data_IF_649224297245
#
_entry.id   IF_649224297245
#
_cell.length_a   1.000
_cell.length_b   1.000
_cell.length_c   1.000
_cell.angle_alpha   90.00
_cell.angle_beta   90.00
_cell.angle_gamma   90.00
#
_symmetry.space_group_name_H-M   'P 1'
#
loop_
_entity.id
_entity.type
_entity.pdbx_description
1 polymer ?
#
# COMPACT_ATOMS: atom_id res chain seq x y z
N UNK A 1 -26.20 -10.69 -0.51
CA UNK A 1 -25.56 -10.99 0.89
C UNK A 1 -26.57 -11.35 1.92
N UNK A 2 -26.14 -12.29 2.56
CA UNK A 2 -26.81 -13.35 3.61
C UNK A 2 -26.04 -12.70 4.59
N UNK A 3 -27.13 -12.04 5.85
CA UNK A 3 -27.15 -11.63 7.09
C UNK A 3 -26.20 -12.21 8.18
N UNK A 4 -25.85 -13.77 7.44
CA UNK A 4 -25.68 -14.71 8.73
C UNK A 4 -24.54 -15.90 8.09
N UNK A 5 -23.95 -15.49 6.75
CA UNK A 5 -23.12 -16.92 6.49
C UNK A 5 -23.97 -17.88 5.31
N UNK A 6 -24.86 -17.83 5.93
CA UNK A 6 -25.92 -19.01 4.79
C UNK A 6 -26.74 -18.15 3.79
N UNK A 7 -26.36 -18.41 2.25
CA UNK A 7 -27.25 -18.23 1.20
C UNK A 7 -28.40 -17.51 1.14
N UNK A 8 -29.21 -16.32 0.84
CA UNK A 8 -30.98 -15.93 0.58
C UNK A 8 -31.41 -17.49 -0.53
N UNK A 9 -31.27 -18.49 -0.08
CA UNK A 9 -31.95 -19.77 -0.86
C UNK A 9 -33.32 -18.94 -1.73
N UNK A 10 -33.85 -18.36 -0.93
CA UNK A 10 -35.61 -17.88 -1.16
C UNK A 10 -35.55 -16.65 -2.40
N UNK A 11 -34.09 -15.52 -2.34
CA UNK A 11 -34.03 -15.35 -3.13
C UNK A 11 -33.55 -15.54 -4.37
N UNK A 12 -32.48 -16.17 -4.03
CA UNK A 12 -32.17 -17.05 -5.58
C UNK A 12 -33.44 -17.47 -6.42
N UNK A 13 -33.74 -18.43 -5.63
CA UNK A 13 -35.36 -19.66 -5.95
C UNK A 13 -35.43 -18.30 -6.90
N UNK A 14 -36.48 -16.91 -6.75
CA UNK A 14 -37.03 -15.97 -7.44
C UNK A 14 -36.44 -15.87 -8.13
N UNK A 15 -34.93 -15.48 -8.20
CA UNK A 15 -34.60 -14.63 -9.79
C UNK A 15 -34.00 -15.91 -10.67
N UNK A 16 -33.76 -16.65 -10.00
CA UNK A 16 -33.97 -17.90 -11.17
C UNK A 16 -35.21 -18.71 -12.00
N UNK A 17 -36.27 -18.41 -11.48
CA UNK A 17 -37.62 -18.30 -11.83
C UNK A 17 -37.92 -17.23 -12.76
N UNK A 18 -37.56 -16.23 -12.12
CA UNK A 18 -37.98 -15.34 -12.98
C UNK A 18 -36.89 -14.90 -14.30
N UNK A 19 -35.29 -15.28 -14.30
CA UNK A 19 -35.08 -14.77 -15.32
C UNK A 19 -34.47 -15.88 -16.03
N UNK A 20 -34.80 -16.87 -15.80
CA UNK A 20 -34.40 -18.10 -16.41
C UNK A 20 -33.37 -18.64 -16.57
N UNK A 21 -32.14 -18.53 -16.20
CA UNK A 21 -30.49 -17.75 -16.58
C UNK A 21 -29.72 -19.33 -17.34
N UNK A 22 -29.50 -19.55 -18.23
CA UNK A 22 -28.84 -20.30 -19.15
C UNK A 22 -27.95 -20.90 -18.16
N UNK A 23 -27.15 -19.79 -17.50
CA UNK A 23 -25.68 -20.07 -16.64
C UNK A 23 -25.75 -18.95 -15.22
N UNK A 24 -24.66 -19.50 -14.43
CA UNK A 24 -24.35 -18.82 -13.19
C UNK A 24 -23.01 -18.38 -13.02
N UNK A 25 -22.60 -17.07 -13.10
CA UNK A 25 -21.23 -16.59 -12.74
C UNK A 25 -21.52 -16.50 -11.61
N UNK A 26 -19.83 -16.71 -10.84
CA UNK A 26 -19.36 -15.77 -9.62
C UNK A 26 -17.66 -15.61 -9.53
N UNK A 27 -17.71 -14.70 -9.10
CA UNK A 27 -16.55 -13.90 -8.58
C UNK A 27 -15.76 -14.73 -7.47
N UNK A 28 -14.63 -15.56 -7.73
CA UNK A 28 -13.88 -15.99 -7.46
C UNK A 28 -12.45 -15.34 -5.88
N UNK A 29 -12.74 -14.97 -4.94
CA UNK A 29 -12.01 -13.80 -4.56
C UNK A 29 -10.71 -14.94 -3.67
N UNK A 30 -9.52 -14.15 -4.21
CA UNK A 30 -8.21 -14.89 -4.11
C UNK A 30 -7.50 -13.33 -3.33
N UNK A 31 -6.26 -14.00 -2.30
CA UNK A 31 -5.88 -12.75 -1.76
C UNK A 31 -4.68 -11.99 -2.78
N UNK A 32 -4.32 -11.24 -2.55
CA UNK A 32 -3.40 -10.11 -3.51
C UNK A 32 -2.17 -10.88 -4.01
N UNK A 33 -1.86 -12.11 -3.41
CA UNK A 33 -0.67 -12.26 -4.10
C UNK A 33 -1.37 -13.91 -5.18
N UNK A 34 -2.37 -13.79 -5.54
CA UNK A 34 -3.41 -15.32 -5.68
C UNK A 34 -3.21 -16.19 -5.21
N UNK A 35 -3.01 -16.11 -3.67
CA UNK A 35 -2.81 -17.29 -3.38
C UNK A 35 -4.89 -17.54 -2.78
N UNK A 36 -5.19 -18.69 -2.30
CA UNK A 36 -6.48 -18.89 -1.78
C UNK A 36 -6.54 -18.39 -0.30
N UNK A 37 -7.83 -17.84 0.42
CA UNK A 37 -8.12 -17.55 1.31
C UNK A 37 -9.02 -18.57 1.99
N UNK A 38 -9.37 -18.35 3.31
CA UNK A 38 -10.99 -18.92 3.53
C UNK A 38 -12.08 -18.48 3.09
N UNK A 39 -11.73 -17.47 2.47
CA UNK A 39 -13.46 -16.87 1.78
C UNK A 39 -13.26 -17.44 0.51
N UNK A 40 -12.28 -17.88 -0.02
CA UNK A 40 -12.13 -18.96 -1.35
C UNK A 40 -13.16 -19.79 -1.09
N UNK A 41 -12.44 -21.08 -0.24
CA UNK A 41 -12.87 -22.13 0.09
C UNK A 41 -14.38 -21.59 0.06
N UNK A 42 -15.28 -21.09 0.95
CA UNK A 42 -15.95 -20.58 1.33
C UNK A 42 -17.25 -20.27 0.12
N UNK A 43 -16.58 -19.72 -1.07
CA UNK A 43 -17.11 -19.18 -2.45
C UNK A 43 -17.28 -20.66 -3.43
N UNK A 44 -16.30 -21.52 -2.85
CA UNK A 44 -16.20 -22.83 -3.79
C UNK A 44 -17.23 -23.67 -3.10
N UNK A 45 -17.37 -23.99 -1.81
CA UNK A 45 -18.28 -24.19 -0.81
C UNK A 45 -19.99 -24.20 -1.43
N UNK A 46 -19.71 -22.71 -1.94
CA UNK A 46 -21.16 -22.30 -2.30
C UNK A 46 -21.17 -22.27 -3.75
N UNK A 47 -20.76 -22.34 -4.92
CA UNK A 47 -20.31 -22.95 -6.21
C UNK A 47 -21.48 -24.35 -6.03
N UNK A 48 -20.66 -25.10 -4.90
CA UNK A 48 -21.12 -26.64 -5.29
C UNK A 48 -22.71 -26.48 -5.11
N UNK A 49 -22.74 -25.72 -3.75
CA UNK A 49 -24.34 -25.96 -3.31
C UNK A 49 -25.29 -25.03 -4.42
N UNK A 50 -24.63 -23.72 -5.40
CA UNK A 50 -25.83 -23.76 -6.78
C UNK A 50 -25.57 -24.83 -7.85
N UNK A 51 -24.62 -25.52 -7.98
CA UNK A 51 -24.28 -26.74 -9.24
C UNK A 51 -25.78 -27.91 -8.13
N UNK A 52 -25.52 -27.94 -7.40
CA UNK A 52 -26.38 -29.48 -6.98
C UNK A 52 -27.97 -28.89 -6.82
N UNK A 53 -28.15 -27.50 -6.57
CA UNK A 53 -29.65 -26.94 -6.37
C UNK A 53 -30.35 -26.56 -7.90
N UNK A 54 -29.70 -25.63 -8.84
CA UNK A 54 -29.97 -26.15 -9.46
C UNK A 54 -29.52 -26.33 -11.36
N UNK A 55 -28.52 -27.16 -11.04
CA UNK A 55 -28.04 -28.03 -12.20
C UNK A 55 -27.91 -27.04 -13.02
N UNK A 56 -27.34 -25.60 -12.97
CA UNK A 56 -26.72 -24.71 -13.95
C UNK A 56 -25.41 -24.66 -13.89
N UNK A 57 -25.30 -24.64 -15.22
CA UNK A 57 -23.79 -24.30 -15.20
C UNK A 57 -23.05 -23.06 -14.22
N UNK A 58 -21.61 -22.99 -13.84
CA UNK A 58 -21.71 -21.93 -13.02
C UNK A 58 -20.23 -21.92 -13.63
N UNK A 59 -19.84 -20.49 -14.31
CA UNK A 59 -18.51 -20.45 -14.94
C UNK A 59 -17.92 -19.11 -13.24
N UNK A 60 -16.38 -19.34 -13.15
CA UNK A 60 -16.01 -18.76 -12.07
C UNK A 60 -15.25 -17.35 -13.13
N UNK A 61 -14.84 -16.26 -12.15
CA UNK A 61 -14.27 -15.13 -13.09
C UNK A 61 -13.42 -15.07 -11.41
N UNK A 62 -12.31 -14.51 -11.72
CA UNK A 62 -11.85 -13.81 -10.60
C UNK A 62 -11.71 -12.70 -10.36
N UNK A 63 -12.23 -11.91 -8.57
CA UNK A 63 -12.45 -10.96 -8.42
C UNK A 63 -11.51 -9.93 -8.02
N UNK A 64 -10.51 -10.24 -7.98
CA UNK A 64 -9.19 -9.71 -7.27
C UNK A 64 -9.41 -8.26 -8.03
N UNK A 65 -9.42 -7.28 -7.26
CA UNK A 65 -9.55 -5.38 -6.87
C UNK A 65 -10.96 -5.28 -8.24
N UNK A 66 -11.81 -6.04 -8.40
CA UNK A 66 -13.22 -5.50 -8.81
C UNK A 66 -13.70 -4.84 -7.93
N UNK A 67 -13.83 -5.09 -6.80
CA UNK A 67 -14.49 -3.89 -5.33
C UNK A 67 -13.86 -2.50 -5.30
N UNK A 68 -12.53 -2.63 -5.83
CA UNK A 68 -11.46 -1.19 -5.55
C UNK A 68 -11.84 -0.75 -6.98
N UNK A 69 -12.10 -1.29 -8.54
CA UNK A 69 -12.36 -0.87 -9.76
C UNK A 69 -14.21 -0.25 -9.74
N UNK A 70 -15.34 -1.07 -8.67
CA UNK A 70 -16.32 -0.40 -8.87
C UNK A 70 -16.68 0.56 -7.68
N UNK A 71 -15.45 0.42 -6.77
CA UNK A 71 -15.22 1.95 -5.82
C UNK A 71 -15.09 3.23 -6.37
N UNK A 72 -13.78 3.05 -7.61
CA UNK A 72 -13.38 3.90 -8.37
C UNK A 72 -14.64 4.44 -9.14
N UNK A 73 -14.88 3.47 -9.97
CA UNK A 73 -16.54 4.04 -10.56
C UNK A 73 -16.90 4.61 -10.18
N UNK A 74 -17.61 4.75 -8.93
CA UNK A 74 -18.76 5.05 -7.92
C UNK A 74 -18.60 6.59 -7.56
N UNK A 75 -16.43 6.47 -7.20
CA UNK A 75 -16.39 7.90 -6.92
C UNK A 75 -16.42 8.47 -8.17
N UNK A 76 -15.98 8.35 -9.35
CA UNK A 76 -15.79 9.61 -10.18
C UNK A 76 -17.28 9.85 -10.33
N UNK A 77 -18.23 8.71 -10.74
CA UNK A 77 -19.57 9.11 -10.78
C UNK A 77 -20.06 10.12 -10.05
N UNK A 78 -19.31 10.11 -8.47
CA UNK A 78 -20.17 11.38 -7.39
C UNK A 78 -19.61 12.31 -7.85
N UNK A 79 -18.16 12.67 -8.64
CA UNK A 79 -17.25 13.96 -8.66
C UNK A 79 -17.82 14.35 -9.90
N UNK A 80 -18.18 13.56 -10.80
CA UNK A 80 -19.35 14.50 -12.05
C UNK A 80 -20.48 14.51 -11.52
N UNK A 81 -21.06 14.77 -10.66
CA UNK A 81 -22.79 15.14 -9.92
C UNK A 81 -23.65 13.77 -10.32
N UNK A 82 -23.07 12.81 -11.12
CA UNK A 82 -24.05 11.87 -12.12
C UNK A 82 -25.16 11.33 -10.70
N UNK A 83 -24.16 11.07 -9.49
CA UNK A 83 -24.65 10.51 -8.22
C UNK A 83 -24.25 11.50 -7.06
N UNK A 84 -25.79 11.92 -6.11
CA UNK A 84 -25.54 12.85 -5.41
C UNK A 84 -25.31 12.35 -4.09
N UNK A 85 -25.92 10.53 -3.70
CA UNK A 85 -25.55 9.41 -2.48
C UNK A 85 -24.13 9.34 -2.25
N UNK A 86 -23.88 9.28 -1.09
CA UNK A 86 -22.71 8.51 -0.28
C UNK A 86 -23.09 7.29 -0.75
N UNK A 87 -21.72 6.45 -1.38
CA UNK A 87 -21.74 5.31 -1.64
C UNK A 87 -21.51 4.36 -0.20
N UNK A 88 -22.61 3.10 -0.64
CA UNK A 88 -22.43 2.34 0.49
C UNK A 88 -21.83 0.98 -0.05
N UNK A 89 -21.59 0.01 0.89
CA UNK A 89 -20.66 -1.26 0.75
C UNK A 89 -21.84 -1.99 -0.73
N UNK A 90 -23.04 -1.82 -0.30
CA UNK A 90 -24.16 -2.55 -1.08
C UNK A 90 -23.87 -2.09 -2.57
N UNK A 91 -23.84 -0.44 -2.73
CA UNK A 91 -23.72 -0.42 -4.12
C UNK A 91 -22.06 -0.13 -4.66
N UNK A 92 -21.17 -0.50 -4.25
CA UNK A 92 -19.74 -1.18 -4.75
C UNK A 92 -20.18 -2.81 -4.73
N UNK A 93 -20.75 -3.65 -3.88
CA UNK A 93 -20.55 -4.94 -4.04
C UNK A 93 -22.04 -5.58 -5.88
N UNK A 94 -22.55 -4.40 -5.91
CA UNK A 94 -23.77 -4.46 -7.36
C UNK A 94 -22.72 -3.67 -8.32
N UNK A 95 -22.01 -2.96 -8.24
CA UNK A 95 -20.95 -2.43 -9.59
C UNK A 95 -20.46 -3.52 -9.39
N UNK A 96 -18.88 -4.36 -8.42
CA UNK A 96 -18.13 -5.39 -8.45
C UNK A 96 -19.11 -6.82 -9.55
N UNK A 97 -20.46 -6.80 -8.96
CA UNK A 97 -20.86 -8.00 -9.72
C UNK A 97 -21.20 -7.83 -11.29
N UNK A 98 -21.63 -6.45 -11.58
CA UNK A 98 -21.33 -6.19 -13.14
C UNK A 98 -20.54 -6.20 -13.34
N UNK A 99 -19.45 -5.65 -12.97
CA UNK A 99 -17.45 -6.13 -13.64
C UNK A 99 -17.39 -7.43 -13.60
N UNK A 100 -17.24 -8.33 -13.38
CA UNK A 100 -17.69 -9.51 -13.45
C UNK A 100 -18.09 -10.24 -14.64
N UNK A 101 -19.38 -10.03 -14.29
CA UNK A 101 -20.17 -10.48 -15.75
C UNK A 101 -19.67 -10.01 -16.79
N UNK A 102 -19.02 -8.86 -16.86
CA UNK A 102 -19.06 -7.69 -18.17
C UNK A 102 -17.37 -8.30 -18.30
N UNK A 103 -16.76 -8.95 -17.47
CA UNK A 103 -15.48 -9.53 -17.61
C UNK A 103 -15.67 -11.06 -18.31
N UNK A 104 -16.18 -11.39 -17.94
CA UNK A 104 -17.37 -12.75 -18.24
C UNK A 104 -17.53 -12.97 -20.03
N UNK A 105 -18.14 -11.86 -20.50
CA UNK A 105 -18.59 -11.62 -21.65
C UNK A 105 -17.46 -11.36 -22.55
N UNK A 106 -16.48 -10.62 -21.92
CA UNK A 106 -15.42 -10.24 -22.67
C UNK A 106 -14.25 -11.47 -23.41
N UNK A 107 -14.71 -12.35 -22.44
CA UNK A 107 -13.94 -13.76 -22.50
C UNK A 107 -12.73 -13.61 -22.01
N UNK A 108 -12.71 -12.82 -20.84
CA UNK A 108 -11.16 -12.94 -19.43
C UNK A 108 -11.52 -13.40 -18.59
N UNK A 109 -12.96 -14.17 -18.42
CA UNK A 109 -12.81 -15.58 -17.52
C UNK A 109 -12.74 -16.85 -17.90
N UNK A 110 -11.55 -17.58 -16.99
CA UNK A 110 -11.32 -19.00 -17.81
C UNK A 110 -12.29 -19.68 -17.81
N UNK A 111 -13.10 -20.24 -19.35
CA UNK A 111 -14.18 -20.90 -19.12
C UNK A 111 -13.13 -22.53 -18.74
N UNK A 112 -13.35 -23.07 -17.46
CA UNK A 112 -12.92 -24.29 -17.03
C UNK A 112 -13.65 -25.60 -17.54
N UNK A 113 -13.23 -25.47 -19.20
CA UNK A 113 -13.84 -26.64 -19.61
C UNK A 113 -12.83 -27.01 -20.71
N UNK A 114 -11.51 -27.56 -20.29
CA UNK A 114 -10.92 -28.01 -21.12
C UNK A 114 -10.12 -28.92 -20.09
N UNK A 115 -10.08 -30.16 -20.06
CA UNK A 115 -9.48 -31.44 -19.45
C UNK A 115 -8.32 -31.76 -20.03
N UNK A 116 -7.07 -31.66 -19.40
CA UNK A 116 -5.54 -32.01 -19.32
C UNK A 116 -4.74 -30.93 -19.43
N UNK A 117 -4.01 -31.12 -18.35
CA UNK A 117 -2.43 -30.22 -18.22
C UNK A 117 -1.60 -29.03 -18.17
N UNK A 118 -2.65 -28.35 -17.25
CA UNK A 118 -1.31 -27.23 -16.87
C UNK A 118 -1.95 -26.35 -15.59
N UNK A 119 -1.27 -26.76 -14.34
CA UNK A 119 -1.07 -26.34 -13.13
C UNK A 119 -0.62 -24.51 -13.83
N UNK A 120 -1.56 -24.07 -14.16
CA UNK A 120 -1.33 -22.79 -14.70
C UNK A 120 -1.06 -22.16 -13.34
N UNK A 121 0.07 -20.91 -12.48
CA UNK A 121 0.09 -20.57 -11.57
C UNK A 121 -1.43 -19.37 -11.67
N UNK A 122 -2.13 -19.14 -11.08
CA UNK A 122 -2.87 -17.45 -11.27
C UNK A 122 -2.48 -16.23 -11.03
N UNK A 123 -2.57 -15.25 -12.30
CA UNK A 123 -1.93 -14.78 -13.14
C UNK A 123 -2.12 -13.15 -11.85
N UNK A 124 -0.49 -13.50 -10.63
CA UNK A 124 -0.36 -12.80 -9.75
C UNK A 124 -0.49 -10.92 -10.73
N UNK A 125 -0.95 -9.95 -9.94
CA UNK A 125 -0.53 -8.55 -10.41
C UNK A 125 1.37 -8.78 -9.94
N UNK A 126 2.18 -9.27 -10.57
CA UNK A 126 3.57 -9.41 -9.85
C UNK A 126 4.31 -8.51 -10.02
N UNK A 127 4.48 -8.22 -8.42
CA UNK A 127 5.14 -6.88 -8.34
C UNK A 127 6.87 -7.02 -8.98
N UNK A 128 6.93 -8.72 -8.98
CA UNK A 128 8.20 -8.73 -9.58
C UNK A 128 8.32 -9.12 -11.48
N UNK A 129 9.05 -9.29 -12.07
CA UNK A 129 9.23 -10.13 -13.66
C UNK A 129 9.28 -11.40 -13.48
N UNK A 130 9.00 -12.31 -14.20
CA UNK A 130 9.48 -13.65 -14.64
C UNK A 130 10.66 -14.17 -14.21
N UNK A 131 11.92 -13.20 -14.43
CA UNK A 131 12.97 -13.37 -13.69
C UNK A 131 13.64 -12.80 -12.73
N UNK A 132 12.27 -12.33 -11.43
CA UNK A 132 12.17 -11.96 -9.97
C UNK A 132 12.88 -10.50 -9.68
N UNK A 133 13.45 -9.78 -10.76
CA UNK A 133 13.09 -8.36 -11.37
C UNK A 133 11.90 -7.31 -10.48
N UNK A 134 12.50 -6.29 -9.38
CA UNK A 134 11.44 -5.59 -9.24
C UNK A 134 10.98 -4.78 -10.80
N UNK A 135 9.57 -5.29 -11.14
CA UNK A 135 8.49 -4.71 -11.97
C UNK A 135 7.66 -3.25 -11.82
N UNK A 136 6.86 -3.52 -10.69
CA UNK A 136 6.09 -2.67 -9.50
C UNK A 136 6.47 -2.47 -8.61
N UNK A 137 6.21 -1.28 -7.42
CA UNK A 137 6.05 -1.60 -6.17
C UNK A 137 4.82 -0.86 -5.52
N UNK A 138 4.48 -2.31 -4.77
CA UNK A 138 2.78 -1.84 -4.77
C UNK A 138 2.91 -1.97 -2.97
N UNK A 139 3.64 -2.79 -2.67
CA UNK A 139 3.85 -3.34 -1.09
C UNK A 139 5.14 -3.59 -1.08
N UNK A 140 5.78 -3.67 0.64
CA UNK A 140 6.85 -4.70 1.32
C UNK A 140 6.51 -5.94 1.42
N UNK A 141 4.92 -6.10 1.66
CA UNK A 141 4.75 -7.81 2.13
C UNK A 141 4.80 -8.38 0.83
N UNK A 142 5.47 -9.93 1.06
CA UNK A 142 6.03 -10.66 -0.54
C UNK A 142 7.18 -10.45 -0.97
N UNK A 143 7.79 -9.20 -0.90
CA UNK A 143 8.84 -9.09 -1.26
C UNK A 143 10.03 -10.02 -0.62
N UNK A 144 11.20 -10.55 -1.90
CA UNK A 144 12.32 -11.61 -0.77
C UNK A 144 13.35 -10.16 -0.47
N UNK A 145 13.93 -11.20 0.64
CA UNK A 145 14.86 -10.69 1.90
C UNK A 145 15.96 -9.74 0.35
N UNK A 146 16.77 -10.95 -0.17
CA UNK A 146 17.74 -10.21 -0.63
C UNK A 146 17.52 -9.10 -1.61
N UNK A 147 16.39 -8.80 -2.37
CA UNK A 147 15.89 -8.03 -3.34
C UNK A 147 15.60 -6.72 -2.16
N UNK A 148 14.86 -6.70 -1.34
CA UNK A 148 15.14 -5.41 -0.15
C UNK A 148 16.72 -4.58 0.07
N UNK A 149 17.36 -6.21 0.34
CA UNK A 149 18.93 -5.68 0.54
C UNK A 149 19.70 -4.73 -0.83
N UNK A 150 19.07 -5.32 -2.22
CA UNK A 150 19.50 -4.59 -3.23
C UNK A 150 19.28 -3.57 -3.41
N UNK A 151 17.69 -3.14 -3.48
CA UNK A 151 17.51 -1.82 -2.94
C UNK A 151 18.07 -0.63 -2.36
N UNK A 152 18.01 -1.62 -0.73
CA UNK A 152 19.33 -0.50 -0.22
C UNK A 152 20.17 -0.46 -0.37
N UNK A 153 20.85 -1.16 -0.59
CA UNK A 153 22.52 -1.21 -1.15
C UNK A 153 22.71 0.30 -2.54
N UNK A 154 21.95 0.11 -3.36
CA UNK A 154 21.64 0.49 -4.75
C UNK A 154 21.13 2.34 -4.13
N UNK A 155 20.30 2.50 -2.83
CA UNK A 155 20.09 3.55 -2.49
C UNK A 155 21.34 4.45 -1.80
N UNK A 156 21.85 2.93 -1.43
CA UNK A 156 23.45 4.13 -0.73
C UNK A 156 24.27 4.65 -1.71
N UNK A 157 24.09 4.14 -2.69
CA UNK A 157 25.06 4.88 -4.08
C UNK A 157 24.71 5.59 -4.90
N UNK A 158 23.73 6.33 -3.75
CA UNK A 158 23.05 7.54 -4.44
C UNK A 158 23.17 8.95 -3.50
N UNK A 159 23.93 8.14 -2.07
CA UNK A 159 24.12 9.27 -0.75
C UNK A 159 25.23 9.79 -1.26
N UNK A 160 25.16 11.34 -0.91
CA UNK A 160 26.80 11.93 -0.80
C UNK A 160 26.91 12.91 0.54
N UNK A 161 28.15 12.92 0.70
CA UNK A 161 28.27 13.85 1.71
C UNK A 161 27.64 15.52 1.77
N UNK A 162 27.42 15.91 3.19
CA UNK A 162 26.66 17.35 3.18
C UNK A 162 28.23 18.04 2.49
N UNK A 163 27.40 19.05 1.66
CA UNK A 163 27.91 19.95 0.74
C UNK A 163 28.41 19.56 -0.57
N UNK A 164 28.38 18.10 -0.46
CA UNK A 164 28.87 17.52 -2.20
C UNK A 164 28.14 17.80 -3.01
N UNK A 165 27.84 17.85 -4.65
CA UNK A 165 27.23 17.78 -5.56
C UNK A 165 26.29 16.80 -5.67
N UNK A 166 25.07 17.25 -5.61
CA UNK A 166 24.13 15.79 -5.66
C UNK A 166 24.33 14.62 -6.31
N UNK A 167 23.63 13.03 -6.01
CA UNK A 167 23.95 12.44 -6.86
C UNK A 167 23.34 12.41 -8.21
N UNK A 168 23.66 12.11 -9.70
CA UNK A 168 23.08 12.46 -10.67
C UNK A 168 23.42 10.83 -11.11
N UNK A 169 22.53 10.72 -12.21
CA UNK A 169 22.68 9.19 -12.94
C UNK A 169 21.71 9.87 -14.17
N UNK A 170 21.93 9.27 -15.33
CA UNK A 170 21.37 9.33 -16.84
C UNK A 170 20.97 7.98 -17.21
N UNK A 171 20.58 7.04 -16.06
CA UNK A 171 19.66 5.55 -16.46
C UNK A 171 18.40 6.06 -16.81
N UNK A 172 17.63 7.07 -16.35
CA UNK A 172 16.31 7.62 -16.77
C UNK A 172 16.26 8.32 -18.06
N UNK A 173 17.32 9.11 -19.04
CA UNK A 173 17.47 9.60 -20.06
C UNK A 173 15.98 9.78 -21.12
N UNK A 174 15.37 10.21 -21.48
CA UNK A 174 14.75 9.86 -22.82
C UNK A 174 13.72 9.23 -21.90
N UNK A 175 13.17 9.03 -20.51
CA UNK A 175 12.07 8.02 -20.02
C UNK A 175 10.98 9.24 -19.36
N UNK A 176 9.91 9.05 -19.26
CA UNK A 176 8.85 9.67 -18.20
C UNK A 176 8.53 9.18 -17.26
N UNK A 177 8.67 9.78 -16.40
CA UNK A 177 8.00 9.88 -15.52
C UNK A 177 6.65 10.53 -14.57
N UNK A 178 5.42 10.20 -14.27
CA UNK A 178 4.21 11.00 -14.61
C UNK A 178 3.75 10.37 -12.69
N UNK A 179 3.67 11.65 -11.87
CA UNK A 179 3.53 11.96 -10.81
C UNK A 179 1.59 11.97 -10.17
N UNK A 180 1.12 11.08 -9.90
CA UNK A 180 -0.05 11.20 -10.14
C UNK A 180 -0.57 11.06 -8.29
N UNK A 181 -0.67 12.25 -7.87
CA UNK A 181 -1.51 12.35 -6.73
C UNK A 181 -2.85 12.57 -6.78
N UNK A 182 -3.79 11.89 -6.47
CA UNK A 182 -4.77 11.67 -5.91
C UNK A 182 -5.34 12.39 -4.31
N UNK A 183 -4.43 12.46 -3.89
CA UNK A 183 -4.41 12.87 -2.35
C UNK A 183 -3.42 13.58 -2.28
N UNK A 184 -3.58 14.99 -1.51
CA UNK A 184 -2.35 15.79 -1.00
C UNK A 184 -0.70 15.48 -0.66
N UNK A 185 -0.06 15.30 -1.27
CA UNK A 185 1.66 15.35 -0.64
C UNK A 185 2.63 16.52 -1.13
N UNK A 186 3.10 17.13 -0.52
CA UNK A 186 4.13 18.12 -0.37
C UNK A 186 5.75 17.10 -0.88
N UNK A 187 5.93 16.90 0.26
CA UNK A 187 7.07 16.11 0.74
C UNK A 187 7.55 14.85 -0.27
N UNK A 188 6.05 14.10 -0.12
CA UNK A 188 6.52 13.22 -0.94
C UNK A 188 6.85 13.08 -2.26
N UNK A 189 5.39 14.06 -3.39
CA UNK A 189 5.69 14.55 -4.38
C UNK A 189 7.24 15.15 -5.26
N UNK A 190 7.36 16.17 -4.24
CA UNK A 190 8.47 16.86 -4.21
C UNK A 190 9.54 16.04 -4.29
N UNK A 191 9.99 14.87 -3.58
CA UNK A 191 10.83 13.72 -3.12
C UNK A 191 10.78 13.27 -4.61
N UNK A 192 10.14 12.27 -5.04
CA UNK A 192 9.87 11.56 -6.25
C UNK A 192 10.05 12.56 -7.81
N UNK A 193 9.64 14.17 -7.54
CA UNK A 193 10.27 15.02 -8.77
C UNK A 193 11.55 15.01 -8.47
N UNK A 194 11.95 16.02 -7.75
CA UNK A 194 13.41 15.27 -7.75
C UNK A 194 14.87 14.17 -7.86
N UNK A 195 13.81 13.22 -7.54
CA UNK A 195 14.79 11.62 -7.57
C UNK A 195 14.86 11.24 -9.33
N UNK A 196 13.59 11.82 -9.82
CA UNK A 196 13.47 11.20 -11.18
C UNK A 196 13.97 12.38 -12.09
N UNK A 197 14.42 13.81 -11.89
CA UNK A 197 14.74 14.96 -12.65
C UNK A 197 16.67 14.50 -12.08
N UNK A 198 16.76 13.98 -10.89
CA UNK A 198 18.47 13.75 -10.84
C UNK A 198 18.54 12.25 -11.79
N UNK A 199 18.05 11.30 -11.89
CA UNK A 199 18.35 9.97 -12.76
C UNK A 199 17.71 10.41 -14.32
N UNK A 200 17.82 11.91 -14.54
CA UNK A 200 17.85 12.49 -16.31
C UNK A 200 16.07 12.35 -16.67
N UNK A 201 14.86 12.17 -15.95
CA UNK A 201 13.73 11.37 -16.68
C UNK A 201 12.96 13.17 -16.87
N UNK A 202 12.14 12.53 -17.65
CA UNK A 202 11.25 14.01 -17.79
C UNK A 202 10.09 13.72 -17.00
N UNK A 203 9.67 14.79 -16.34
CA UNK A 203 8.63 14.15 -15.06
C UNK A 203 7.24 15.50 -15.12
N UNK A 204 6.21 14.62 -15.20
CA UNK A 204 4.87 14.76 -15.09
C UNK A 204 4.27 15.09 -13.67
N UNK A 205 3.81 16.31 -13.57
CA UNK A 205 3.21 16.67 -12.19
C UNK A 205 1.68 16.70 -12.16
N UNK A 206 0.76 15.47 -11.99
CA UNK A 206 -0.70 15.85 -12.43
C UNK A 206 -1.35 16.07 -10.83
N UNK A 207 -1.67 16.86 -10.50
CA UNK A 207 -3.05 17.20 -9.48
C UNK A 207 -4.30 17.11 -10.10
N UNK A 208 -4.55 15.69 -10.59
CA UNK A 208 -5.88 15.15 -10.62
C UNK A 208 -6.95 15.85 -10.07
N UNK A 209 -6.95 16.14 -8.83
CA UNK A 209 -7.69 16.84 -7.93
C UNK A 209 -8.28 18.21 -8.79
N UNK A 210 -7.28 18.87 -9.43
CA UNK A 210 -7.56 19.76 -10.14
C UNK A 210 -7.95 20.10 -11.92
N UNK A 211 -6.91 19.15 -12.62
CA UNK A 211 -7.07 19.08 -13.71
C UNK A 211 -8.54 18.28 -15.12
N UNK A 212 -8.39 17.06 -14.33
CA UNK A 212 -9.07 16.18 -14.85
C UNK A 212 -10.44 16.00 -14.41
N UNK A 213 -10.99 15.86 -12.77
CA UNK A 213 -11.68 16.06 -12.31
C UNK A 213 -12.86 17.10 -12.99
N UNK A 214 -12.74 18.48 -13.71
CA UNK A 214 -13.34 19.24 -13.77
C UNK A 214 -13.87 18.95 -15.33
N UNK A 215 -13.26 18.13 -16.33
CA UNK A 215 -13.64 17.62 -17.33
C UNK A 215 -14.82 16.03 -17.58
N UNK A 216 -14.18 15.34 -15.99
CA UNK A 216 -15.21 14.14 -16.02
C UNK A 216 -14.64 12.85 -16.39
N UNK A 217 -13.47 12.83 -16.88
CA UNK A 217 -12.60 11.37 -17.14
C UNK A 217 -12.22 10.72 -16.45
N UNK A 218 -12.52 9.70 -16.46
CA UNK A 218 -11.92 8.54 -15.26
C UNK A 218 -10.54 8.24 -14.99
N UNK A 219 -10.42 7.89 -13.81
CA UNK A 219 -9.28 7.48 -13.50
C UNK A 219 -8.14 6.66 -14.15
N UNK A 220 -8.20 5.58 -15.01
CA UNK A 220 -8.26 4.60 -16.22
C UNK A 220 -8.21 5.17 -17.08
N UNK A 221 -8.92 6.48 -17.67
CA UNK A 221 -9.14 6.42 -19.01
C UNK A 221 -7.72 8.09 -19.29
N UNK A 222 -7.73 8.56 -17.39
CA UNK A 222 -6.14 9.33 -17.55
C UNK A 222 -4.91 8.26 -17.56
N UNK A 223 -5.15 7.17 -17.08
CA UNK A 223 -3.76 6.29 -17.30
C UNK A 223 -3.27 5.89 -18.48
N UNK A 224 -4.57 5.37 -19.59
CA UNK A 224 -4.74 5.24 -20.92
C UNK A 224 -4.33 6.33 -21.78
N UNK A 225 -4.61 7.79 -21.61
CA UNK A 225 -3.98 8.94 -22.16
C UNK A 225 -2.82 9.31 -21.92
N UNK A 226 -2.29 9.01 -20.50
CA UNK A 226 -0.90 9.19 -20.22
C UNK A 226 0.14 8.10 -20.53
N UNK A 227 -0.38 6.60 -20.59
CA UNK A 227 0.39 5.83 -21.49
C UNK A 227 0.45 5.64 -22.95
N UNK A 228 -0.48 6.26 -24.18
CA UNK A 228 -0.30 6.63 -24.90
C UNK A 228 0.58 7.71 -25.28
N UNK A 229 1.21 8.85 -24.07
CA UNK A 229 1.82 9.97 -24.55
C UNK A 229 2.98 9.10 -24.09
N UNK A 230 3.74 8.05 -24.12
CA UNK A 230 4.87 7.60 -23.92
C UNK A 230 5.22 7.78 -22.04
N UNK A 231 4.24 7.39 -21.16
CA UNK A 231 4.57 7.46 -19.70
C UNK A 231 5.42 6.47 -19.19
N UNK A 232 6.50 6.24 -19.01
CA UNK A 232 7.31 5.23 -18.43
C UNK A 232 7.02 4.71 -16.93
N UNK A 233 6.98 5.65 -16.23
CA UNK A 233 6.14 4.91 -14.15
C UNK A 233 5.40 6.00 -14.26
N UNK A 234 4.51 5.50 -13.35
CA UNK A 234 3.60 5.74 -12.67
C UNK A 234 3.83 6.13 -11.15
N UNK A 235 4.28 7.29 -10.35
CA UNK A 235 3.65 7.31 -9.45
C UNK A 235 2.82 7.41 -8.97
N UNK A 236 2.14 6.38 -7.75
CA UNK A 236 0.64 6.79 -7.79
C UNK A 236 0.77 6.74 -6.43
N UNK A 237 -0.30 8.54 -5.52
CA UNK A 237 -0.90 7.94 -4.50
C UNK A 237 -2.33 7.99 -4.21
N UNK A 238 -2.99 7.51 -3.44
CA UNK A 238 -4.87 7.58 -3.65
C UNK A 238 -5.19 7.42 -2.11
N UNK A 239 -6.71 8.13 -1.55
CA UNK A 239 -6.82 7.31 -0.42
C UNK A 239 -7.28 6.35 -0.44
N UNK A 240 -8.30 5.60 -1.31
CA UNK A 240 -8.56 4.46 -1.72
C UNK A 240 -7.27 3.39 -1.86
N UNK A 241 -7.65 1.93 -0.63
CA UNK A 241 -6.80 0.92 -0.98
C UNK A 241 -6.99 0.16 -2.60
N UNK A 242 -6.26 -0.52 -2.68
CA UNK A 242 -6.14 -1.31 -4.09
C UNK A 242 -5.90 -0.49 -5.37
N UNK A 243 -5.59 1.14 -5.14
CA UNK A 243 -5.50 1.74 -6.84
C UNK A 243 -4.34 1.67 -7.38
N UNK A 244 -3.09 1.54 -6.63
CA UNK A 244 -2.12 1.46 -7.33
C UNK A 244 -1.86 -0.19 -8.08
N UNK A 245 -2.41 -0.87 -7.40
CA UNK A 245 -2.42 -2.93 -7.55
C UNK A 245 -3.41 -2.64 -8.62
N UNK A 246 -4.43 -1.85 -9.04
CA UNK A 246 -5.22 -1.72 -9.85
C UNK A 246 -4.57 -1.10 -11.03
N UNK A 247 -3.95 -0.20 -11.02
CA UNK A 247 -3.55 0.30 -12.23
C UNK A 247 -2.27 -0.44 -12.47
N UNK A 248 -1.70 -1.48 -11.82
CA UNK A 248 -0.19 -2.10 -12.37
C UNK A 248 -1.34 -2.87 -13.31
N UNK A 249 -2.15 -3.23 -12.46
CA UNK A 249 -3.16 -5.01 -13.91
C UNK A 249 -3.54 -4.59 -14.87
N UNK A 250 -3.56 -2.98 -15.26
CA UNK A 250 -4.45 -2.59 -16.19
C UNK A 250 -3.29 -2.13 -17.03
N UNK A 251 -2.01 -1.43 -17.16
CA UNK A 251 -1.09 -0.72 -17.52
C UNK A 251 -0.31 -1.75 -18.34
N UNK A 252 0.31 -1.29 -19.48
CA UNK A 252 0.98 -2.43 -20.41
C UNK A 252 2.17 -2.59 -19.63
N UNK A 253 2.65 -4.15 -20.16
CA UNK A 253 3.91 -4.61 -19.42
C UNK A 253 5.23 -3.46 -20.00
N UNK A 254 5.26 -2.52 -20.27
CA UNK A 254 6.55 -1.74 -20.63
C UNK A 254 6.21 -0.45 -19.11
N UNK A 255 5.17 -0.24 -18.44
CA UNK A 255 4.61 0.51 -17.75
C UNK A 255 4.91 0.23 -16.20
N UNK A 256 5.71 0.59 -15.32
CA UNK A 256 5.79 0.92 -14.16
C UNK A 256 5.17 1.34 -13.01
N UNK A 257 4.72 0.53 -11.43
CA UNK A 257 3.80 1.47 -11.19
C UNK A 257 4.56 1.60 -9.66
N UNK A 258 5.13 2.66 -8.87
CA UNK A 258 5.42 2.58 -7.91
C UNK A 258 4.44 3.53 -6.70
N UNK A 259 4.26 2.74 -5.25
CA UNK A 259 3.00 2.75 -4.31
C UNK A 259 3.60 4.11 -3.77
N UNK A 260 3.33 5.51 -4.35
CA UNK A 260 3.46 6.26 -3.04
C UNK A 260 2.80 6.94 -1.96
N UNK A 261 1.83 5.81 -1.38
CA UNK A 261 0.86 6.10 -0.39
C UNK A 261 -0.57 5.48 -0.68
N UNK A 262 -1.11 4.73 -0.42
CA UNK A 262 -2.81 4.02 -0.39
C UNK A 262 -3.25 4.23 1.05
N UNK A 263 -4.25 4.61 1.11
CA UNK A 263 -5.20 4.73 2.24
C UNK A 263 -4.22 4.79 3.40
N UNK A 264 -4.53 3.80 4.65
CA UNK A 264 -4.04 3.33 5.77
C UNK A 264 -2.91 2.20 5.48
N UNK A 265 -2.87 1.51 4.14
CA UNK A 265 -2.91 -0.11 4.13
C UNK A 265 -1.32 0.03 3.78
N UNK A 266 -0.43 0.98 2.88
CA UNK A 266 0.77 1.16 2.56
C UNK A 266 1.46 1.89 1.86
N UNK A 267 2.51 2.06 2.18
CA UNK A 267 3.37 3.19 1.96
C UNK A 267 5.06 2.81 2.04
N UNK A 268 5.29 1.83 0.53
CA UNK A 268 6.19 0.83 0.86
C UNK A 268 7.74 2.03 0.44
N UNK A 269 7.97 2.77 0.05
CA UNK A 269 9.28 3.91 0.14
C UNK A 269 9.15 4.30 0.92
N UNK A 270 8.33 4.63 1.87
CA UNK A 270 9.04 5.50 3.54
C UNK A 270 9.06 3.64 3.91
N UNK A 271 8.61 2.62 4.40
CA UNK A 271 9.18 1.47 4.66
C UNK A 271 10.90 1.07 4.69
N UNK A 272 10.89 1.39 3.02
CA UNK A 272 12.19 1.08 2.96
C UNK A 272 13.19 2.19 3.20
N UNK A 273 12.63 3.47 3.36
CA UNK A 273 13.99 4.80 3.55
C UNK A 273 14.12 4.58 5.26
N UNK A 274 12.98 4.21 6.16
CA UNK A 274 13.19 4.03 7.48
C UNK A 274 14.24 2.56 7.28
N UNK A 275 13.82 1.31 6.91
CA UNK A 275 14.92 0.06 7.23
C UNK A 275 16.70 0.89 6.63
N UNK A 276 16.24 1.74 5.45
CA UNK A 276 18.02 2.24 5.03
C UNK A 276 18.20 3.21 6.37
N UNK A 277 17.74 3.38 6.95
CA UNK A 277 17.44 4.60 8.43
C UNK A 277 18.40 3.78 9.16
N UNK A 278 17.51 2.70 9.65
CA UNK A 278 18.34 2.00 10.62
C UNK A 278 19.04 1.00 10.18
N UNK A 279 19.51 0.62 8.81
CA UNK A 279 20.73 -0.46 8.59
C UNK A 279 21.92 0.65 8.88
N UNK A 280 21.70 2.13 8.28
CA UNK A 280 22.94 3.08 8.54
C UNK A 280 23.62 2.74 10.00
N UNK A 281 22.65 2.99 11.13
CA UNK A 281 23.28 3.13 12.35
C UNK A 281 23.05 1.92 13.29
N UNK A 282 22.62 0.61 13.05
CA UNK A 282 22.10 -0.90 13.49
C UNK A 282 23.05 -2.03 12.86
N UNK A 283 23.19 -1.64 11.49
CA UNK A 283 23.93 -2.49 10.98
C UNK A 283 23.36 -3.99 10.37
N UNK A 284 22.49 -4.21 11.59
CA UNK A 284 21.66 -5.92 11.50
C UNK A 284 20.28 -5.64 11.86
N UNK A 285 19.41 -6.39 11.11
CA UNK A 285 18.29 -6.36 11.90
C UNK A 285 17.66 -6.95 13.04
N UNK A 286 18.31 -8.25 13.02
CA UNK A 286 18.15 -9.71 13.81
C UNK A 286 18.88 -9.30 15.18
N UNK A 287 18.10 -9.54 16.70
CA UNK A 287 18.00 -8.73 18.21
C UNK A 287 17.97 -7.03 17.85
N UNK A 288 17.40 -6.70 17.20
CA UNK A 288 16.66 -5.61 17.14
C UNK A 288 15.39 -5.50 17.92
N UNK A 289 15.53 -4.46 18.90
CA UNK A 289 14.17 -3.93 19.36
C UNK A 289 13.72 -2.77 18.85
N UNK A 290 12.26 -2.97 18.26
CA UNK A 290 11.87 -1.66 18.04
C UNK A 290 10.51 -0.85 18.45
N UNK A 291 10.48 0.07 18.72
CA UNK A 291 9.11 0.35 19.12
C UNK A 291 8.76 1.68 18.50
N UNK A 292 7.46 1.58 18.19
CA UNK A 292 6.79 2.44 17.31
C UNK A 292 5.35 2.91 17.93
N UNK A 293 5.16 4.21 18.08
CA UNK A 293 4.10 4.82 19.00
C UNK A 293 3.50 5.77 18.58
N UNK A 294 1.97 5.56 18.56
CA UNK A 294 0.96 6.91 18.26
C UNK A 294 -0.43 5.96 17.65
N UNK A 295 -0.45 6.51 16.31
CA UNK A 295 -1.59 6.70 15.64
C UNK A 295 -1.31 4.71 15.37
N UNK A 296 -1.41 3.67 15.40
CA UNK A 296 -1.08 2.29 14.60
C UNK A 296 -2.44 1.93 14.01
N UNK A 297 -3.51 2.11 14.00
CA UNK A 297 -4.80 1.26 13.55
C UNK A 297 -4.71 2.27 12.21
N UNK A 298 -4.60 4.13 12.33
CA UNK A 298 -4.52 4.51 10.78
C UNK A 298 -3.25 4.30 10.16
N UNK A 299 -2.06 4.28 10.77
CA UNK A 299 -0.80 4.46 10.09
C UNK A 299 -0.05 2.98 9.05
N UNK A 300 -0.06 3.98 7.40
CA UNK A 300 0.41 2.93 6.90
C UNK A 300 1.55 3.14 6.45
N UNK A 301 2.73 4.00 6.86
CA UNK A 301 3.73 3.73 7.85
C UNK A 301 4.14 2.78 8.62
N UNK A 302 3.90 2.74 9.70
CA UNK A 302 4.01 1.28 10.53
C UNK A 302 4.04 0.35 9.68
N UNK A 303 2.62 0.00 9.39
CA UNK A 303 2.10 -1.32 8.84
C UNK A 303 3.62 -1.18 7.50
N UNK A 304 3.56 -0.33 6.51
CA UNK A 304 5.18 -0.63 5.80
C UNK A 304 6.19 -1.12 6.57
N UNK A 305 6.42 -0.46 7.66
CA UNK A 305 7.96 -0.73 8.15
C UNK A 305 8.01 -1.61 8.84
N UNK A 306 6.79 -2.09 9.86
CA UNK A 306 6.86 -3.51 10.47
C UNK A 306 7.03 -4.93 9.06
N UNK A 307 6.19 -4.83 7.89
CA UNK A 307 6.17 -5.69 7.07
C UNK A 307 7.88 -5.72 6.58
N UNK A 308 8.58 -4.35 6.33
CA UNK A 308 9.82 -4.39 6.07
C UNK A 308 11.01 -5.10 7.28
N UNK A 309 10.58 -4.91 8.69
CA UNK A 309 11.07 -5.22 9.55
C UNK A 309 11.21 -6.69 9.90
N UNK A 310 10.05 -7.30 9.29
CA UNK A 310 9.54 -8.48 9.88
C UNK A 310 10.20 -9.82 8.40
N UNK A 311 10.57 -9.33 7.30
CA UNK A 311 10.98 -9.79 6.28
C UNK A 311 12.62 -9.32 6.20
N UNK A 312 13.25 -8.52 7.24
CA UNK A 312 15.09 -8.56 7.61
C UNK A 312 15.34 -9.20 8.67
N UNK A 313 13.99 -9.69 9.66
CA UNK A 313 14.62 -10.24 10.34
C UNK A 313 14.13 -10.36 12.07
N UNK A 314 14.01 -8.68 11.97
CA UNK A 314 13.38 -8.18 13.30
C UNK A 314 12.45 -9.08 14.24
N UNK A 315 12.15 -9.71 15.38
CA UNK A 315 11.21 -10.13 16.25
C UNK A 315 10.77 -9.56 16.98
N UNK A 316 11.37 -8.19 17.87
CA UNK A 316 11.08 -7.74 18.90
C UNK A 316 10.52 -6.11 18.39
N UNK A 317 8.88 -6.31 17.87
CA UNK A 317 8.47 -5.35 17.09
C UNK A 317 7.70 -4.84 18.24
N UNK A 318 7.50 -3.58 18.78
CA UNK A 318 6.30 -3.49 19.86
C UNK A 318 5.82 -2.37 19.61
N UNK A 319 4.46 -2.54 19.54
CA UNK A 319 3.36 -1.61 18.65
C UNK A 319 2.56 -0.77 20.02
N UNK A 320 2.93 0.62 20.61
CA UNK A 320 2.82 1.52 21.74
C UNK A 320 1.32 2.25 21.15
N UNK A 321 0.38 2.19 20.92
CA UNK A 321 -0.96 3.05 20.94
C UNK A 321 -1.85 2.82 22.45
N UNK A 322 -2.40 4.14 22.07
CA UNK A 322 -2.72 4.94 22.98
C UNK A 322 -4.67 4.16 22.62
N UNK A 323 -5.14 4.06 23.81
CA UNK A 323 -6.60 3.03 23.60
C UNK A 323 -7.30 3.86 22.70
N UNK A 324 -8.17 3.04 21.70
CA UNK A 324 -8.63 2.98 20.45
C UNK A 324 -8.04 3.41 19.33
N UNK A 325 -6.69 3.85 19.60
CA UNK A 325 -5.74 3.78 18.08
C UNK A 325 -4.47 2.37 18.16
N UNK A 326 -5.48 1.39 19.06
CA UNK A 326 -4.48 -0.01 18.75
C UNK A 326 -4.84 -0.89 17.07
N UNK A 327 -3.44 -1.16 16.62
CA UNK A 327 -3.93 -2.28 15.65
C UNK A 327 -4.86 -3.66 15.70
N UNK A 328 -5.09 -3.62 14.94
CA UNK A 328 -5.78 -5.56 14.41
C UNK A 328 -4.92 -6.34 15.16
N UNK A 329 -4.33 -7.34 15.33
CA UNK A 329 -3.37 -7.96 15.80
C UNK A 329 -2.80 -9.02 15.10
N UNK A 330 -3.84 -9.24 14.34
CA UNK A 330 -3.63 -10.07 12.60
C UNK A 330 -2.67 -9.53 11.52
N UNK A 331 -2.59 -8.00 11.62
CA UNK A 331 -2.20 -7.11 10.10
C UNK A 331 -0.81 -7.25 11.31
N UNK A 332 -0.04 -7.15 12.36
CA UNK A 332 1.10 -7.08 12.88
C UNK A 332 1.46 -8.52 13.39
N UNK A 333 1.73 -9.64 12.94
CA UNK A 333 1.70 -10.81 13.59
C UNK A 333 3.24 -11.14 14.06
N UNK A 334 3.09 -11.63 15.49
CA UNK A 334 4.10 -12.05 16.64
C UNK A 334 4.74 -10.09 17.27
N UNK A 335 4.07 -9.22 17.01
CA UNK A 335 4.23 -7.80 17.50
C UNK A 335 3.77 -8.30 19.08
N UNK A 336 4.43 -7.53 20.12
CA UNK A 336 3.60 -6.90 21.26
C UNK A 336 3.45 -5.78 21.21
N UNK A 337 2.01 -5.75 21.19
CA UNK A 337 0.80 -4.45 21.36
C UNK A 337 0.43 -4.22 22.70
N UNK A 338 1.11 -3.16 23.09
CA UNK A 338 1.00 -2.61 24.62
C UNK A 338 0.44 -0.45 24.53
N UNK A 339 -0.42 -0.45 25.67
CA UNK A 339 -0.85 0.98 25.97
C UNK A 339 0.51 1.41 27.02
N UNK A 340 0.93 0.59 27.17
CA UNK A 340 2.04 1.46 28.43
C UNK A 340 3.64 1.72 27.35
N UNK A 341 3.64 3.04 27.74
CA UNK A 341 4.61 3.29 26.82
C UNK A 341 6.08 3.26 27.64
N UNK A 342 6.23 3.15 29.38
CA UNK A 342 7.27 2.90 29.61
C UNK A 342 7.66 1.70 29.09
N UNK A 343 6.59 0.63 29.57
CA UNK A 343 7.47 -0.90 29.05
C UNK A 343 7.28 -1.00 27.26
N UNK A 344 6.94 0.07 26.74
CA UNK A 344 7.23 -0.03 25.15
C UNK A 344 8.33 0.39 24.85
N UNK A 345 9.11 1.18 25.70
CA UNK A 345 10.50 1.70 25.04
C UNK A 345 11.26 1.41 26.11
N UNK A 346 11.06 0.33 27.22
CA UNK A 346 12.66 -0.12 27.93
C UNK A 346 13.34 -0.67 26.85
N UNK A 347 14.92 -0.65 26.84
CA UNK A 347 15.59 -1.23 26.02
C UNK A 347 15.45 -1.14 24.52
N UNK A 348 14.82 -0.35 24.16
CA UNK A 348 14.26 -0.23 22.55
C UNK A 348 15.73 0.23 22.10
N UNK A 349 15.68 -0.28 20.19
CA UNK A 349 17.27 0.17 20.01
C UNK A 349 16.93 1.02 18.56
N UNK A 350 15.26 1.62 18.64
CA UNK A 350 14.69 1.86 17.89
C UNK A 350 13.22 2.75 17.96
N UNK A 351 13.11 3.90 18.22
CA UNK A 351 12.30 4.44 18.50
C UNK A 351 11.61 5.23 17.65
N UNK A 352 10.35 4.51 17.00
CA UNK A 352 9.26 5.56 16.15
C UNK A 352 8.27 6.24 16.35
N UNK A 353 8.49 7.46 16.41
CA UNK A 353 7.14 8.31 16.92
C UNK A 353 6.03 8.23 15.46
N UNK A 354 5.05 8.49 15.45
CA UNK A 354 3.82 8.75 14.51
C UNK A 354 3.07 9.83 14.70
N UNK A 355 2.68 10.60 13.73
CA UNK A 355 1.96 11.68 14.04
C UNK A 355 0.64 11.28 14.36
N UNK A 356 -0.15 11.93 15.56
CA UNK A 356 -1.48 12.21 15.77
C UNK A 356 -2.12 13.15 15.12
N UNK A 357 -3.24 12.62 14.42
CA UNK A 357 -4.11 13.50 13.19
C UNK A 357 -5.85 13.41 14.47
N UNK A 358 -5.62 14.74 14.88
CA UNK A 358 -7.05 15.35 15.52
C UNK A 358 -8.44 14.42 14.80
N UNK A 359 -8.31 14.74 13.73
CA UNK A 359 -9.19 14.46 12.70
C UNK A 359 -9.77 12.85 12.42
N UNK A 360 -8.77 12.10 13.09
CA UNK A 360 -9.15 10.56 12.86
C UNK A 360 -9.85 10.03 14.72
N UNK A 361 -9.62 11.36 15.39
CA UNK A 361 -9.70 11.05 16.89
C UNK A 361 -11.44 11.58 16.73
N UNK A 362 -12.13 9.83 17.36
CA UNK A 362 -13.25 10.24 17.54
C UNK A 362 -13.41 10.98 18.56
N UNK A 363 -14.61 11.57 19.53
CA UNK A 363 -14.99 12.42 20.53
C UNK A 363 -14.52 12.16 21.83
N UNK A 364 -14.46 10.63 21.94
CA UNK A 364 -14.09 10.18 23.25
C UNK A 364 -12.77 9.65 23.61
N UNK A 365 -11.93 10.60 22.32
CA UNK A 365 -10.51 9.73 22.54
C UNK A 365 -9.59 10.82 23.38
N UNK A 366 -8.32 10.22 23.69
CA UNK A 366 -7.50 11.65 24.58
C UNK A 366 -7.05 12.42 23.81
N UNK A 367 -7.27 13.82 24.58
CA UNK A 367 -7.10 15.22 24.22
C UNK A 367 -5.63 15.01 23.42
N UNK A 368 -4.60 16.12 22.92
CA UNK A 368 -3.42 16.17 22.37
C UNK A 368 -2.68 16.76 23.47
N UNK A 369 -3.34 17.63 24.91
CA UNK A 369 -2.62 17.64 25.82
C UNK A 369 -2.42 16.32 26.75
N UNK A 370 -3.42 15.28 26.57
CA UNK A 370 -3.54 14.14 27.54
C UNK A 370 -2.36 13.03 26.76
N UNK A 371 -2.76 13.52 25.33
CA UNK A 371 -1.72 12.78 24.23
C UNK A 371 0.01 12.86 24.74
N UNK A 372 0.32 14.23 25.04
CA UNK A 372 1.28 14.73 25.36
C UNK A 372 2.38 13.89 26.53
N UNK A 373 1.33 14.34 27.33
CA UNK A 373 1.15 13.82 29.29
C UNK A 373 1.61 12.06 29.18
N UNK A 374 0.80 11.05 28.45
CA UNK A 374 0.65 10.26 28.61
C UNK A 374 1.76 9.36 27.47
N UNK A 375 2.00 10.14 26.38
CA UNK A 375 2.56 9.66 25.33
C UNK A 375 3.78 9.83 24.54
N UNK A 376 3.56 11.26 24.75
CA UNK A 376 4.81 12.31 23.74
C UNK A 376 6.11 11.62 24.83
N UNK A 377 7.03 11.92 23.48
CA UNK A 377 8.05 11.56 23.40
C UNK A 377 9.49 12.64 24.40
N UNK A 378 10.05 12.41 25.44
CA UNK A 378 10.39 13.37 25.82
C UNK A 378 12.10 12.63 26.26
N UNK A 379 12.95 13.68 25.78
CA UNK A 379 14.57 13.19 26.91
C UNK A 379 14.53 12.10 28.03
N UNK A 380 13.59 12.57 28.86
CA UNK A 380 12.89 11.42 30.46
C UNK A 380 12.68 9.91 30.02
N UNK A 381 11.97 10.16 29.01
CA UNK A 381 11.14 8.76 28.38
C UNK A 381 12.37 7.79 27.77
N UNK A 382 12.82 8.83 26.69
CA UNK A 382 14.08 7.77 26.12
C UNK A 382 14.67 7.63 27.13
N UNK A 383 15.14 7.52 27.93
CA UNK A 383 16.05 7.16 28.84
C UNK A 383 15.95 5.82 29.69
N UNK A 384 15.04 5.14 29.06
CA UNK A 384 14.23 3.75 29.38
C UNK A 384 14.52 2.90 28.13
N UNK A 385 15.12 3.85 27.00
CA UNK A 385 15.53 2.76 25.81
C UNK A 385 16.81 2.40 25.82
N UNK A 386 17.94 1.98 24.70
CA UNK A 386 19.16 1.46 24.94
C UNK A 386 20.05 3.06 25.05
N UNK A 387 21.27 3.06 25.60
CA UNK A 387 21.62 4.54 25.48
C UNK A 387 22.39 5.32 23.81
N UNK A 388 22.53 3.95 23.01
CA UNK A 388 22.73 4.38 21.58
C UNK A 388 21.47 4.07 20.40
N UNK A 389 19.74 4.30 21.29
CA UNK A 389 19.05 4.25 20.58
C UNK A 389 18.78 5.71 19.29
N UNK A 390 18.02 4.94 18.40
CA UNK A 390 18.18 6.12 17.54
C UNK A 390 16.65 6.51 17.52
N UNK A 391 16.06 7.19 17.32
CA UNK A 391 14.53 8.36 17.16
C UNK A 391 14.19 8.85 15.90
N UNK A 392 13.41 8.01 15.10
CA UNK A 392 12.63 8.27 13.49
C UNK A 392 11.42 8.68 13.73
N UNK A 393 11.05 9.67 12.70
CA UNK A 393 9.62 10.08 12.63
C UNK A 393 9.30 10.69 11.32
N UNK A 394 8.27 9.76 10.66
CA UNK A 394 8.28 9.81 8.74
C UNK A 394 8.07 11.07 8.95
N UNK A 395 6.99 12.04 9.78
CA UNK A 395 6.42 13.56 9.88
C UNK A 395 5.45 14.06 9.14
N UNK A 396 4.62 14.97 8.76
CA UNK A 396 5.48 16.01 9.65
C UNK A 396 5.15 16.09 10.70
N UNK A 397 6.21 16.76 11.93
CA UNK A 397 5.62 16.53 13.32
C UNK A 397 4.77 17.24 13.89
N UNK A 398 3.76 16.87 14.51
CA UNK A 398 3.01 17.67 15.57
C UNK A 398 4.46 18.06 17.31
N UNK A 399 5.44 19.20 17.34
CA UNK A 399 6.20 18.96 18.18
C UNK A 399 5.42 19.66 19.45
N UNK A 400 5.79 18.91 20.27
CA UNK A 400 5.14 19.36 21.71
C UNK A 400 4.04 18.74 21.95
N UNK A 401 3.77 17.70 21.07
CA UNK A 401 2.68 16.66 21.30
C UNK A 401 3.20 15.32 21.36
N UNK A 402 3.53 14.35 19.68
CA UNK A 402 3.94 13.08 19.75
C UNK A 402 5.30 13.03 20.25
N UNK A 403 6.08 14.27 19.81
CA UNK A 403 7.66 14.52 20.41
C UNK A 403 7.93 15.99 20.34
N UNK A 404 8.52 15.70 21.77
CA UNK A 404 9.36 17.11 22.13
C UNK A 404 10.78 17.78 21.37
N UNK A 405 10.70 19.02 21.25
CA UNK A 405 11.98 19.63 20.13
C UNK A 405 13.22 19.22 20.54
N UNK A 406 13.39 18.92 21.51
CA UNK A 406 15.03 18.52 22.42
C UNK A 406 14.97 16.78 21.77
N UNK A 407 13.99 16.19 21.90
CA UNK A 407 14.18 14.67 21.20
C UNK A 407 14.60 14.64 19.97
N UNK A 408 13.38 15.95 19.32
CA UNK A 408 13.62 15.61 17.50
C UNK A 408 14.38 16.18 16.85
N UNK A 409 15.06 16.98 17.71
CA UNK A 409 16.59 17.96 17.10
C UNK A 409 17.88 17.06 17.97
N UNK A 410 17.51 16.03 18.85
CA UNK A 410 18.47 15.32 19.83
C UNK A 410 19.59 15.13 19.13
N UNK A 411 20.66 14.25 20.36
CA UNK A 411 22.05 13.83 19.74
C UNK A 411 21.38 12.13 18.84
N UNK A 412 20.00 11.45 19.44
CA UNK A 412 19.23 10.16 18.87
C UNK A 412 18.84 10.47 17.70
N UNK A 413 18.30 12.11 16.90
CA UNK A 413 17.37 12.19 16.19
C UNK A 413 17.98 11.65 14.81
N UNK A 414 17.75 10.51 13.95
CA UNK A 414 17.93 10.28 12.45
C UNK A 414 16.86 10.95 11.64
N UNK A 415 15.34 11.93 12.43
CA UNK A 415 14.61 12.64 11.36
C UNK A 415 15.05 13.10 10.25
N UNK A 416 16.36 14.04 10.01
CA UNK A 416 16.20 14.31 8.58
C UNK A 416 17.01 13.59 8.14
N UNK A 417 17.96 12.31 8.23
CA UNK A 417 18.61 11.41 7.30
C UNK A 417 17.50 10.59 7.15
N UNK A 418 16.51 10.23 7.49
CA UNK A 418 15.63 9.61 6.59
C UNK A 418 14.75 10.54 5.87
N UNK A 419 14.95 12.17 5.72
CA UNK A 419 14.21 12.83 4.86
C UNK A 419 15.04 12.52 3.38
N UNK A 420 16.67 12.17 3.38
CA UNK A 420 18.08 12.52 2.74
C UNK A 420 18.15 10.89 2.04
N UNK A 421 17.30 9.72 3.04
CA UNK A 421 17.59 8.54 2.56
C UNK A 421 15.97 7.98 1.49
N UNK A 422 15.48 9.09 2.31
CA UNK A 422 13.90 8.90 1.28
C UNK A 422 14.16 9.02 -0.97
N UNK A 423 15.06 10.24 -0.72
CA UNK A 423 15.38 10.92 -2.01
C UNK A 423 16.34 9.91 -2.73
N UNK A 424 17.02 8.85 -1.53
CA UNK A 424 17.70 7.81 -2.67
C UNK A 424 17.51 6.70 -2.62
N UNK A 425 16.22 5.67 -1.84
CA UNK A 425 15.69 5.14 -2.00
C UNK A 425 14.72 5.46 -3.20
N UNK A 426 14.24 6.39 -3.68
CA UNK A 426 13.23 7.29 -4.69
C UNK A 426 13.88 6.88 -5.97
N UNK A 427 15.58 7.42 -5.98
CA UNK A 427 16.04 7.13 -6.96
C UNK A 427 16.86 5.59 -7.73
N UNK A 428 16.91 4.67 -6.37
CA UNK A 428 17.30 3.21 -6.14
C UNK A 428 15.97 2.60 -7.12
N UNK A 429 14.83 2.92 -6.84
CA UNK A 429 13.64 2.52 -7.14
C UNK A 429 13.03 2.71 -8.52
N UNK A 430 13.43 4.06 -8.53
CA UNK A 430 13.15 4.46 -10.22
C UNK A 430 14.07 3.68 -11.27
N UNK A 431 15.44 3.85 -10.79
CA UNK A 431 16.41 3.02 -11.68
C UNK A 431 16.15 1.11 -12.07
N UNK A 432 15.97 0.89 -10.63
CA UNK A 432 15.30 -0.67 -10.76
C UNK A 432 14.48 -1.45 -11.22
N UNK A 433 13.07 -0.29 -11.31
CA UNK A 433 12.17 -0.81 -12.04
C UNK A 433 11.79 -0.40 -13.68
N UNK A 434 13.04 -0.11 -14.12
CA UNK A 434 13.63 0.91 -15.79
C UNK A 434 14.33 -0.45 -16.12
N UNK A 435 15.54 -0.87 -15.46
CA UNK A 435 16.16 -1.75 -15.44
C UNK A 435 16.00 -3.66 -15.50
N UNK A 436 14.50 -3.81 -14.88
CA UNK A 436 13.80 -5.40 -15.22
C UNK A 436 13.24 -4.88 -16.40
N UNK A 437 12.92 -3.92 -16.97
CA UNK A 437 12.34 -3.95 -18.62
C UNK A 437 13.21 -3.73 -19.37
N UNK A 438 14.56 -3.60 -19.71
CA UNK A 438 15.23 -4.13 -20.15
C UNK A 438 15.72 -5.74 -20.75
N UNK A 439 15.28 -6.31 -19.44
CA UNK A 439 15.66 -8.19 -19.53
C UNK A 439 14.26 -8.51 -20.30
N UNK A 440 13.07 -7.79 -20.20
CA UNK A 440 11.93 -8.13 -21.07
C UNK A 440 11.90 -8.06 -22.62
#
# INVERSE_FOLDING_TARGET
>A
HARSGQPDWQQFDRLIAEWRPGRLIVGLPYNADGSESSMTDRVREFIAQLDQRYQLPVDTVDERLTSVEAGLILRDQRQQGLRKRRTRKEDVDRMAARLIAESWLRGTGTQENDDQNMQADPPRCEQLSSTGKLHHLLTLDGLPRPLIIELLDRAESYLRAAGEPPARDHILAGRTVANLFFEPSTRTRASFELAAKRMSADVLNLDVNMSSRKKGESILDTIYTLQAMQVDIFVIRDASEGVPALIASKVQPHVSVLNAGEASTSHPTQGLLDLLTIRQHKLHFEGLSVAIVGDIAHSRVARSVSEGLRIMGTRDLRLIAPPGLEPEPAVYPGAMITNDLDQGLAGADVVMALRIQRERMQEDLLSLEAYQEQYGLTYSRLARAKPDVIVMHPGPMNRGVEIMGDVADGPHSVINQQVTNGLAVRMALLASVLESRLEL
#
